data_IF_068012605487
#
_entry.id   IF_068012605487
#
_cell.length_a   1.000
_cell.length_b   1.000
_cell.length_c   1.000
_cell.angle_alpha   90.00
_cell.angle_beta   90.00
_cell.angle_gamma   90.00
#
_symmetry.space_group_name_H-M   'P 1'
#
loop_
_entity.id
_entity.type
_entity.pdbx_description
1 polymer ?
#
# COMPACT_ATOMS: atom_id res chain seq x y z
N UNK A 1 -3.92 -2.98 -10.90
CA UNK A 1 -4.29 -3.43 -11.81
C UNK A 1 -3.63 -5.05 -12.27
N UNK A 2 -2.04 -4.72 -12.73
CA UNK A 2 -1.11 -5.86 -12.75
C UNK A 2 -0.71 -6.54 -11.34
N UNK A 3 -0.50 -6.23 -10.49
CA UNK A 3 -0.37 -6.83 -8.98
C UNK A 3 -1.70 -7.11 -8.42
N UNK A 4 -2.83 -6.70 -8.26
CA UNK A 4 -4.35 -7.22 -8.19
C UNK A 4 -4.18 -8.81 -9.20
N UNK A 5 -3.86 -9.03 -10.27
CA UNK A 5 -4.11 -9.95 -10.95
C UNK A 5 -3.56 -11.40 -10.42
N UNK A 6 -1.78 -10.42 -10.42
CA UNK A 6 -0.91 -11.71 -9.79
C UNK A 6 -1.36 -12.04 -8.38
N UNK A 7 -1.77 -11.38 -7.50
CA UNK A 7 -2.15 -11.65 -5.82
C UNK A 7 -3.73 -12.50 -5.96
N UNK A 8 -4.99 -12.35 -6.63
CA UNK A 8 -5.61 -13.28 -7.04
C UNK A 8 -5.17 -14.37 -7.61
N UNK A 9 -4.50 -14.25 -8.61
CA UNK A 9 -3.66 -15.46 -9.29
C UNK A 9 -3.28 -17.00 -8.41
N UNK A 10 -2.25 -15.87 -7.72
CA UNK A 10 -1.75 -16.93 -6.61
C UNK A 10 -2.29 -16.98 -5.71
N UNK A 11 -3.16 -16.78 -5.31
CA UNK A 11 -4.44 -16.93 -3.92
C UNK A 11 -5.33 -18.13 -4.83
N UNK A 12 -5.64 -18.12 -5.79
CA UNK A 12 -6.14 -19.34 -6.01
C UNK A 12 -5.77 -20.96 -6.09
N UNK A 13 -4.37 -20.87 -6.24
CA UNK A 13 -3.20 -21.51 -5.89
C UNK A 13 -3.19 -22.12 -4.52
N UNK A 14 -3.45 -21.34 -3.32
CA UNK A 14 -2.63 -21.15 -1.67
C UNK A 14 -1.15 -20.79 -1.83
N UNK A 15 -1.22 -19.72 -2.82
CA UNK A 15 0.34 -19.25 -3.36
C UNK A 15 0.40 -17.91 -2.78
N UNK A 16 1.33 -17.75 -2.05
CA UNK A 16 1.64 -16.39 -1.15
C UNK A 16 2.55 -15.14 -2.31
N UNK A 17 2.55 -13.51 -1.78
CA UNK A 17 2.85 -12.98 -3.37
C UNK A 17 3.82 -12.04 -2.32
N UNK A 18 4.80 -11.60 -2.07
CA UNK A 18 5.93 -10.70 -1.88
C UNK A 18 6.33 -9.46 -2.80
N UNK A 19 6.00 -8.51 -2.15
CA UNK A 19 6.69 -7.13 -3.10
C UNK A 19 7.67 -7.13 -2.39
N UNK A 20 8.82 -6.53 -3.31
CA UNK A 20 9.89 -5.97 -3.16
C UNK A 20 10.49 -4.23 -3.82
N UNK A 21 10.92 -3.75 -4.02
CA UNK A 21 11.66 -2.51 -4.11
C UNK A 21 10.64 -1.31 -3.82
N UNK A 22 11.17 -0.48 -4.03
CA UNK A 22 10.77 1.48 -3.52
C UNK A 22 9.40 1.50 -3.71
N UNK A 23 9.00 0.71 -4.33
CA UNK A 23 7.20 0.19 -3.63
C UNK A 23 6.86 -0.15 -2.33
N UNK A 24 7.38 -1.16 -2.17
CA UNK A 24 7.13 -1.77 -0.84
C UNK A 24 7.69 -0.82 0.16
N UNK A 25 9.03 0.43 0.06
CA UNK A 25 9.40 0.80 0.99
C UNK A 25 8.52 2.61 1.20
N UNK A 26 7.51 2.57 -0.10
CA UNK A 26 6.86 4.32 0.27
C UNK A 26 5.63 3.86 0.96
N UNK A 27 5.51 4.50 2.15
CA UNK A 27 4.39 4.37 2.93
C UNK A 27 2.93 4.65 2.24
N UNK A 28 2.66 5.69 1.41
CA UNK A 28 1.82 5.79 0.36
C UNK A 28 1.23 4.44 -0.66
N UNK A 29 2.36 3.74 -1.02
CA UNK A 29 1.97 2.36 -1.72
C UNK A 29 1.88 1.57 -1.21
N UNK A 30 2.49 1.29 0.30
CA UNK A 30 2.01 0.28 1.00
C UNK A 30 0.49 -0.02 1.28
N UNK A 31 -0.06 1.08 2.19
CA UNK A 31 -1.54 1.18 2.32
C UNK A 31 -2.24 0.59 1.20
N UNK A 32 -2.23 0.91 -0.60
CA UNK A 32 -2.63 -0.02 -1.36
C UNK A 32 -2.30 -1.19 -1.49
N UNK A 33 -1.69 -1.69 -1.27
CA UNK A 33 -0.65 -3.20 -1.10
C UNK A 33 -1.03 -3.77 -0.21
N UNK A 34 -1.59 -3.28 0.94
CA UNK A 34 -2.16 -3.66 2.04
C UNK A 34 -3.64 -4.34 1.79
N UNK A 35 -4.23 -3.22 1.04
CA UNK A 35 -6.21 -3.36 0.28
C UNK A 35 -5.45 -4.65 -0.71
N UNK A 36 -4.60 -4.51 -1.68
CA UNK A 36 -4.72 -5.56 -2.80
C UNK A 36 -4.47 -7.17 -2.29
N UNK A 37 -4.07 -7.16 -1.02
CA UNK A 37 -3.94 -8.62 0.14
C UNK A 37 -2.47 -9.07 -0.20
N UNK A 38 -1.56 -8.16 -0.49
CA UNK A 38 0.05 -8.90 -0.61
C UNK A 38 0.66 -9.09 1.04
N UNK A 39 0.87 -10.34 0.87
CA UNK A 39 1.00 -11.22 1.91
C UNK A 39 2.62 -11.02 2.79
N UNK A 40 3.36 -10.29 1.79
CA UNK A 40 4.44 -10.07 2.19
C UNK A 40 5.60 -9.07 1.79
N UNK A 41 5.92 -8.08 2.59
CA UNK A 41 6.93 -6.66 1.87
C UNK A 41 8.39 -6.79 2.10
N UNK A 42 9.09 -6.83 1.07
CA UNK A 42 10.45 -7.03 1.41
C UNK A 42 11.25 -5.56 1.24
N UNK A 43 11.84 -5.62 2.61
CA UNK A 43 12.70 -3.90 2.59
C UNK A 43 13.60 -3.79 3.34
N UNK A 44 14.30 -2.66 2.55
CA UNK A 44 15.03 -2.59 3.61
C UNK A 44 15.36 -2.44 5.31
N UNK A 45 16.45 -2.85 6.14
CA UNK A 45 16.64 -2.62 6.95
C UNK A 45 16.66 -1.26 7.43
N UNK A 46 16.37 -0.14 7.28
CA UNK A 46 16.20 1.15 7.51
C UNK A 46 14.63 1.33 7.52
N UNK A 47 14.19 0.48 6.39
CA UNK A 47 12.44 0.91 6.25
C UNK A 47 11.51 0.06 7.05
N UNK A 48 12.31 -1.03 7.44
CA UNK A 48 11.06 -1.83 8.28
C UNK A 48 10.55 -1.34 9.67
N UNK A 49 10.94 -0.22 10.20
CA UNK A 49 10.30 0.31 11.39
C UNK A 49 9.17 1.23 10.46
N UNK A 50 9.74 1.83 9.75
CA UNK A 50 8.61 3.02 9.21
C UNK A 50 7.57 2.05 8.59
N UNK A 51 7.84 1.17 7.65
CA UNK A 51 6.65 0.58 6.83
C UNK A 51 5.70 -0.09 7.85
N UNK A 52 6.27 -1.30 8.76
CA UNK A 52 5.29 -1.76 10.23
C UNK A 52 4.98 -1.16 10.98
N UNK A 53 5.12 0.42 10.72
CA UNK A 53 4.20 1.55 11.56
C UNK A 53 3.33 1.70 10.91
N UNK A 54 3.08 2.01 9.60
CA UNK A 54 2.14 1.89 8.48
C UNK A 54 1.03 0.95 8.55
N UNK A 55 1.14 -0.79 8.10
CA UNK A 55 0.98 -1.83 8.22
C UNK A 55 -0.07 -2.22 9.95
N UNK A 56 0.52 -1.25 10.88
CA UNK A 56 0.07 -1.67 12.06
C UNK A 56 -1.13 -0.45 12.39
N UNK A 57 -1.56 0.62 11.72
CA UNK A 57 -2.27 1.49 11.85
C UNK A 57 -3.63 1.51 10.75
N UNK A 58 -2.76 0.74 9.38
CA UNK A 58 -3.80 0.29 8.13
C UNK A 58 -4.58 -0.87 8.93
N UNK A 59 -6.03 -0.36 8.47
CA UNK A 59 -7.44 -1.34 8.47
C UNK A 59 -7.30 -2.03 6.99
N UNK A 60 -7.80 -3.03 7.17
CA UNK A 60 -7.71 -3.82 5.89
C UNK A 60 -9.06 -3.40 5.04
N UNK A 61 -10.32 -3.25 5.97
CA UNK A 61 -11.38 -2.77 4.95
C UNK A 61 -11.55 -1.36 4.14
N UNK A 62 -10.84 -0.73 5.01
CA UNK A 62 -10.73 1.13 4.44
C UNK A 62 -9.77 0.93 3.31
N UNK A 63 -8.58 -0.12 3.28
CA UNK A 63 -7.71 -0.38 2.23
C UNK A 63 -8.51 -0.68 0.88
N UNK A 64 -9.09 -1.61 0.82
CA UNK A 64 -10.00 -2.27 -0.46
C UNK A 64 -10.90 -0.94 -0.16
N UNK A 65 -11.84 -0.39 0.41
CA UNK A 65 -12.67 0.60 0.21
C UNK A 65 -12.02 1.96 -0.53
N UNK A 66 -10.82 2.24 0.08
CA UNK A 66 -9.77 3.26 -0.72
C UNK A 66 -9.65 2.61 -2.57
N UNK A 67 -9.13 1.48 -2.22
CA UNK A 67 -9.11 0.86 -3.93
C UNK A 67 -10.10 1.07 -4.76
N UNK A 68 -11.40 0.93 -4.55
CA UNK A 68 -12.88 1.09 -5.35
C UNK A 68 -12.85 2.83 -5.69
N UNK A 69 -12.40 3.21 -4.87
CA UNK A 69 -12.02 4.92 -5.55
C UNK A 69 -11.14 5.19 -6.20
N UNK A 70 -9.68 4.53 -5.89
CA UNK A 70 -8.67 4.73 -7.12
C UNK A 70 -8.81 3.93 -8.23
N UNK A 71 -9.96 3.07 -8.16
CA UNK A 71 -10.22 2.65 -9.75
C UNK A 71 -11.43 3.25 -10.33
N UNK A 72 -11.89 4.76 -9.73
CA UNK A 72 -12.27 5.44 -10.43
C UNK A 72 -11.35 6.36 -10.92
N UNK A 73 -9.96 6.16 -10.99
CA UNK A 73 -9.50 7.39 -11.41
C UNK A 73 -8.60 7.12 -12.54
N UNK A 74 -7.91 7.90 -13.85
CA UNK A 74 -7.56 7.50 -15.02
C UNK A 74 -6.10 8.29 -14.77
N UNK A 75 -5.76 9.11 -13.68
CA UNK A 75 -4.54 9.67 -13.29
C UNK A 75 -3.79 9.15 -12.06
N UNK A 76 -2.59 8.87 -12.61
CA UNK A 76 -1.67 8.64 -11.36
C UNK A 76 -1.51 9.29 -9.85
N UNK A 77 -1.61 11.01 -10.53
CA UNK A 77 -1.24 12.00 -9.23
C UNK A 77 -2.49 11.59 -8.16
N UNK A 78 -3.91 11.75 -8.73
CA UNK A 78 -4.77 11.93 -8.41
C UNK A 78 -4.83 10.60 -7.29
N UNK A 79 -4.85 9.15 -7.93
CA UNK A 79 -4.50 8.34 -6.78
C UNK A 79 -3.15 8.56 -5.67
N UNK A 80 -2.41 8.84 -5.96
CA UNK A 80 -1.21 9.46 -5.15
C UNK A 80 -2.13 10.32 -3.77
N UNK A 81 -2.30 11.38 -4.35
CA UNK A 81 -3.36 12.34 -3.26
C UNK A 81 -4.29 11.48 -2.75
N UNK A 82 -5.26 10.49 -3.04
CA UNK A 82 -5.92 9.74 -2.30
C UNK A 82 -5.25 9.28 -1.33
N UNK A 83 -4.46 8.23 -1.71
CA UNK A 83 -3.38 7.59 -0.61
C UNK A 83 -2.68 8.13 0.20
N UNK A 84 -2.02 9.41 -0.17
CA UNK A 84 -1.40 10.32 0.73
C UNK A 84 -2.39 10.89 2.00
N UNK A 85 -3.62 11.36 1.28
CA UNK A 85 -4.79 11.81 2.35
C UNK A 85 -5.03 10.66 3.40
N UNK A 86 -5.37 9.29 3.37
CA UNK A 86 -5.27 8.51 3.73
C UNK A 86 -4.45 8.27 5.01
N UNK A 87 -3.33 8.33 4.58
CA UNK A 87 -1.56 8.45 5.54
C UNK A 87 -1.83 9.57 6.30
N UNK A 88 -2.68 10.48 6.02
CA UNK A 88 -2.66 11.19 6.73
C UNK A 88 -4.13 11.18 8.08
N UNK A 89 -5.11 10.88 7.44
CA UNK A 89 -6.07 10.06 8.47
C UNK A 89 -5.56 9.52 9.78
N UNK A 90 -4.80 8.38 8.98
CA UNK A 90 -4.02 7.71 10.20
C UNK A 90 -3.12 8.19 11.11
N UNK A 91 -3.18 9.48 10.94
CA UNK A 91 -2.36 10.32 12.13
C UNK A 91 -0.39 10.21 11.45
N UNK A 92 -0.65 9.78 10.23
CA UNK A 92 0.95 9.13 9.51
C UNK A 92 1.59 10.07 8.90
N UNK A 93 1.27 11.59 8.61
CA UNK A 93 1.76 12.80 7.48
C UNK A 93 2.58 13.29 7.58
N UNK A 94 3.49 13.20 8.89
CA UNK A 94 5.17 13.14 8.63
C UNK A 94 5.90 11.83 8.00
N UNK A 95 5.09 10.90 7.67
CA UNK A 95 5.99 10.21 6.58
C UNK A 95 5.70 10.17 5.34
N UNK A 96 4.79 11.31 5.01
CA UNK A 96 4.73 11.54 3.76
C UNK A 96 5.62 12.68 3.09
N UNK A 97 5.41 13.58 4.29
CA UNK A 97 6.36 14.98 4.59
C UNK A 97 8.07 15.08 4.16
N UNK A 98 8.56 14.40 5.28
CA UNK A 98 9.74 13.93 5.51
C UNK A 98 10.71 13.24 4.72
N UNK A 99 9.71 12.88 3.25
CA UNK A 99 11.27 12.11 2.24
C UNK A 99 10.82 13.68 1.29
N UNK A 100 10.70 15.06 1.51
CA UNK A 100 11.22 15.95 0.74
C UNK A 100 12.25 17.10 1.22
#
# INVERSE_FOLDING_TARGET
RAIELIVDGAHRYGRQVSVCGEMAEDPVAVLMLIGLGVDRLSVSAASVARIKHVIRRANRQNAVDLLQEMYRQDDAGTIRFLLAGAIEELGLGGLVRAGR
#
